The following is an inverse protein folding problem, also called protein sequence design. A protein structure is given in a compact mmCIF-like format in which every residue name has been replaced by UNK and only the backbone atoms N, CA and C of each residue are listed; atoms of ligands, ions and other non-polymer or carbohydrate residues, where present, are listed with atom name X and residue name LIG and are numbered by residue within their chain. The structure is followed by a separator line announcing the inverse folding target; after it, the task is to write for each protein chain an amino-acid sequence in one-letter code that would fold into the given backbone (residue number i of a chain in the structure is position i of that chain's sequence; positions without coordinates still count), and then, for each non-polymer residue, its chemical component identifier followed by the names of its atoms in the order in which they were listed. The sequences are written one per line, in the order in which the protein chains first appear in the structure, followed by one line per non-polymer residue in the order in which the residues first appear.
data_IF_845240172859
#
_entry.id   IF_845240172859
#
_cell.length_a   1.000
_cell.length_b   1.000
_cell.length_c   1.000
_cell.angle_alpha   90.00
_cell.angle_beta   90.00
_cell.angle_gamma   90.00
#
_symmetry.space_group_name_H-M   'P 1'
#
loop_
_entity.id
_entity.type
_entity.pdbx_description
1 polymer ?
#
# COMPACT_ATOMS: atom_id res chain seq x y z
N UNK A 1 -14.97 21.44 18.98
CA UNK A 1 -13.45 21.54 18.32
C UNK A 1 -13.03 20.40 17.07
N UNK A 2 -12.50 20.96 16.31
CA UNK A 2 -12.36 19.75 15.82
C UNK A 2 -10.92 19.19 15.09
N UNK A 3 -10.68 17.84 15.66
CA UNK A 3 -9.25 17.37 16.31
C UNK A 3 -9.75 15.74 15.41
N UNK A 4 -10.34 15.02 14.58
CA UNK A 4 -10.79 13.67 14.45
C UNK A 4 -10.00 13.82 12.85
N UNK A 5 -9.54 14.50 11.84
CA UNK A 5 -9.70 14.36 10.53
C UNK A 5 -8.50 13.68 10.48
N UNK A 6 -7.67 14.01 10.69
CA UNK A 6 -5.96 13.22 10.71
C UNK A 6 -5.59 11.80 10.48
N UNK A 7 -6.13 10.94 11.17
CA UNK A 7 -5.28 9.67 10.76
C UNK A 7 -6.05 9.03 8.93
N UNK A 8 -7.25 9.09 9.18
CA UNK A 8 -7.70 9.34 7.60
C UNK A 8 -7.54 9.66 6.30
N UNK A 9 -6.90 10.60 6.51
CA UNK A 9 -6.10 11.42 5.54
C UNK A 9 -5.31 10.66 5.44
N UNK A 10 -4.36 10.44 6.06
CA UNK A 10 -2.91 9.92 6.14
C UNK A 10 -2.95 8.18 5.16
N UNK A 11 -4.16 7.66 6.03
CA UNK A 11 -4.68 6.38 5.40
C UNK A 11 -5.36 6.06 4.07
N UNK A 12 -6.03 7.13 3.51
CA UNK A 12 -6.20 7.39 2.29
C UNK A 12 -5.61 7.68 1.21
N UNK A 13 -4.03 8.20 1.70
CA UNK A 13 -3.11 8.47 0.73
C UNK A 13 -2.23 7.40 0.48
N UNK A 14 -2.00 6.42 2.10
CA UNK A 14 -1.95 5.07 1.48
C UNK A 14 -2.41 3.97 0.78
N UNK A 15 -3.51 4.09 0.87
CA UNK A 15 -3.91 3.40 -0.01
C UNK A 15 -4.28 3.60 -1.24
N UNK A 16 -4.29 5.18 -1.76
CA UNK A 16 -4.07 5.31 -3.19
C UNK A 16 -2.81 5.26 -3.56
N UNK A 17 -1.76 5.48 -3.13
CA UNK A 17 -0.20 5.03 -3.55
C UNK A 17 -0.15 3.77 -3.54
N UNK A 18 -1.00 2.87 -2.99
CA UNK A 18 -0.62 1.33 -3.01
C UNK A 18 -1.53 0.92 -4.71
N UNK A 19 -2.61 1.52 -4.80
CA UNK A 19 -3.28 1.26 -6.14
C UNK A 19 -2.56 1.96 -7.24
N UNK A 20 -2.07 3.14 -7.01
CA UNK A 20 -1.57 3.75 -8.34
C UNK A 20 -0.10 2.59 -8.41
N UNK A 21 0.44 2.23 -7.23
CA UNK A 21 1.57 1.14 -7.76
C UNK A 21 1.39 -0.21 -8.23
N UNK A 22 0.18 -0.56 -8.31
CA UNK A 22 -0.19 -1.47 -8.78
C UNK A 22 -0.71 -1.58 -10.15
N UNK A 23 -1.43 -0.23 -10.58
CA UNK A 23 -1.49 -0.04 -11.70
C UNK A 23 -0.01 0.22 -12.42
N UNK A 24 1.31 0.55 -11.89
CA UNK A 24 2.40 0.62 -12.70
C UNK A 24 2.60 -1.12 -13.15
N UNK A 25 2.77 -1.64 -11.78
CA UNK A 25 2.95 -2.86 -11.98
C UNK A 25 1.93 -3.69 -12.77
N UNK A 26 0.55 -3.91 -13.34
CA UNK A 26 -0.08 -3.72 -14.32
C UNK A 26 0.25 -3.82 -15.67
N UNK A 27 0.81 -2.38 -15.66
CA UNK A 27 1.79 -1.96 -17.08
C UNK A 27 3.22 -2.53 -17.45
N UNK A 28 3.69 -2.73 -16.81
CA UNK A 28 4.86 -3.45 -16.72
C UNK A 28 4.72 -4.83 -17.03
N UNK A 29 3.50 -5.86 -16.90
CA UNK A 29 3.02 -6.98 -16.88
C UNK A 29 2.65 -7.30 -18.35
N UNK A 30 1.99 -6.05 -18.73
CA UNK A 30 0.95 -5.53 -20.52
C UNK A 30 2.30 -5.36 -21.01
N UNK A 31 3.51 -4.91 -20.67
CA UNK A 31 4.78 -4.65 -21.81
C UNK A 31 5.71 -5.94 -21.72
N UNK A 32 5.21 -6.89 -21.00
CA UNK A 32 6.02 -8.52 -21.14
C UNK A 32 5.31 -9.07 -22.16
N UNK A 33 3.80 -8.75 -21.95
CA UNK A 33 2.66 -10.08 -22.51
C UNK A 33 2.87 -9.68 -24.39
N UNK A 34 3.14 -8.08 -24.40
CA UNK A 34 3.52 -7.12 -26.06
C UNK A 34 5.01 -7.72 -26.33
N UNK A 35 6.05 -8.60 -25.81
CA UNK A 35 6.89 -8.57 -26.34
C UNK A 35 7.75 -7.18 -26.11
N UNK A 36 7.59 -6.24 -25.81
CA UNK A 36 8.38 -4.80 -25.73
C UNK A 36 9.04 -4.54 -24.36
N UNK A 37 9.11 -5.64 -23.63
CA UNK A 37 10.06 -5.51 -22.49
C UNK A 37 10.43 -7.21 -21.92
N UNK A 38 11.38 -7.17 -21.44
CA UNK A 38 11.97 -8.67 -21.49
C UNK A 38 11.93 -9.24 -19.82
N UNK A 39 11.23 -10.26 -19.97
CA UNK A 39 11.12 -11.12 -18.17
C UNK A 39 12.04 -10.30 -17.24
N UNK A 40 13.21 -10.27 -17.58
CA UNK A 40 14.16 -10.50 -16.51
C UNK A 40 14.11 -8.51 -15.94
N UNK A 41 13.96 -7.84 -17.05
CA UNK A 41 13.72 -6.24 -16.90
C UNK A 41 12.61 -5.70 -16.13
N UNK A 42 11.48 -6.86 -16.58
CA UNK A 42 10.21 -6.58 -15.86
C UNK A 42 10.41 -7.13 -14.45
N UNK A 43 11.10 -8.65 -13.65
CA UNK A 43 11.24 -8.13 -12.76
C UNK A 43 11.94 -7.74 -11.65
N UNK A 44 13.06 -6.66 -12.56
CA UNK A 44 13.51 -5.25 -12.02
C UNK A 44 12.98 -4.45 -11.58
N UNK A 45 11.87 -4.13 -12.60
CA UNK A 45 10.98 -2.81 -12.97
C UNK A 45 10.20 -2.93 -11.59
N UNK A 46 9.18 -4.04 -11.20
CA UNK A 46 8.16 -4.63 -10.26
C UNK A 46 8.93 -4.46 -8.66
N UNK A 47 10.04 -5.42 -9.00
CA UNK A 47 10.97 -5.05 -7.44
C UNK A 47 10.94 -3.46 -7.22
N UNK A 48 12.03 -2.37 -8.21
CA UNK A 48 11.71 -1.09 -7.90
C UNK A 48 10.30 -0.35 -7.40
N UNK A 49 9.57 -1.07 -8.02
CA UNK A 49 8.29 -0.16 -7.46
C UNK A 49 7.77 -0.57 -6.50
N UNK A 50 8.23 -1.85 -5.92
CA UNK A 50 7.61 -2.85 -4.65
C UNK A 50 8.43 -2.05 -3.59
N UNK A 51 9.75 -2.42 -3.81
CA UNK A 51 10.98 -1.68 -3.31
C UNK A 51 10.98 -0.41 -2.64
N UNK A 52 10.29 0.54 -3.48
CA UNK A 52 9.83 2.26 -2.97
C UNK A 52 8.54 1.97 -1.56
N UNK A 53 8.23 0.76 -1.62
CA UNK A 53 7.38 0.63 -0.72
C UNK A 53 7.69 0.10 0.44
N UNK A 54 8.72 -1.08 0.49
CA UNK A 54 9.41 -1.49 1.47
C UNK A 54 10.13 -0.76 2.57
N UNK A 55 10.89 0.23 2.14
CA UNK A 55 11.36 1.60 3.27
C UNK A 55 10.17 2.35 3.87
N UNK A 56 8.95 2.66 3.24
CA UNK A 56 7.84 3.54 3.85
C UNK A 56 7.03 2.50 4.48
N UNK A 57 6.48 1.52 4.28
CA UNK A 57 5.85 0.37 5.22
C UNK A 57 6.47 0.20 6.46
N UNK A 58 5.97 0.93 7.44
CA UNK A 58 6.27 0.07 8.63
C UNK A 58 6.13 -1.16 8.79
N UNK A 59 7.78 -1.77 8.92
CA UNK A 59 7.40 -3.61 9.17
C UNK A 59 6.83 -3.23 10.57
N UNK A 60 5.14 -3.42 10.68
CA UNK A 60 4.31 -3.52 12.02
C UNK A 60 5.15 -5.19 12.22
N UNK A 61 5.76 -5.32 13.62
CA UNK A 61 6.57 -6.81 13.76
C UNK A 61 5.26 -7.68 14.15
N UNK A 62 5.65 -9.10 14.16
CA UNK A 62 4.69 -9.93 14.67
C UNK A 62 4.18 -10.03 15.70
N UNK A 63 4.53 -8.72 16.23
CA UNK A 63 3.93 -8.63 17.92
C UNK A 63 2.66 -7.79 18.14
N UNK A 64 2.52 -6.93 16.69
CA UNK A 64 1.35 -5.66 16.98
C UNK A 64 0.33 -6.40 16.98
N UNK A 65 -0.80 -6.14 18.21
CA UNK A 65 -2.09 -6.29 18.30
C UNK A 65 -2.75 -5.41 18.40
N UNK A 66 -3.53 -4.95 17.44
CA UNK A 66 -4.28 -3.69 17.70
C UNK A 66 -5.34 -3.75 19.11
N UNK A 67 -4.91 -2.94 19.84
CA UNK A 67 -6.06 -2.61 20.81
C UNK A 67 -7.20 -2.08 20.12
N UNK A 68 -8.42 -3.49 19.99
CA UNK A 68 -9.37 -2.72 19.36
C UNK A 68 -9.96 -2.51 20.46
N UNK A 69 -10.03 -1.08 21.28
CA UNK A 69 -11.05 -0.69 21.87
C UNK A 69 -12.79 -0.79 21.55
N UNK A 70 -13.48 -1.14 21.40
CA UNK A 70 -14.88 -1.33 21.03
C UNK A 70 -15.27 -0.66 22.59
N UNK A 71 -15.21 0.27 22.28
CA UNK A 71 -16.26 1.26 23.47
C UNK A 71 -17.32 1.02 22.32
N UNK A 72 -18.48 -0.06 23.39
CA UNK A 72 -19.44 -0.25 22.49
C UNK A 72 -20.55 0.92 23.72
N UNK A 73 -20.28 2.15 22.96
CA UNK A 73 -21.26 3.69 23.81
C UNK A 73 -22.28 2.97 22.90
N UNK A 74 -23.67 2.53 23.73
CA UNK A 74 -24.82 2.60 23.74
C UNK A 74 -25.34 0.94 23.74
N UNK A 75 -25.53 0.99 25.05
CA UNK A 75 -26.64 0.04 25.93
C UNK A 75 -27.04 0.35 27.37
N UNK A 76 -27.94 1.33 27.11
CA UNK A 76 -28.90 2.49 28.07
C UNK A 76 -28.17 2.79 29.26
#
# INVERSE_FOLDING_TARGET
MPDELRPNAARNEQSQEAFRRLVEIQGVLVAVQRGTLDERQAIQQIEEIATGAANRIVRIGPDYRPEINTSREGDK
#
